data_IF_089837134853
#
_entry.id   IF_089837134853
#
_cell.length_a   1.000
_cell.length_b   1.000
_cell.length_c   1.000
_cell.angle_alpha   90.00
_cell.angle_beta   90.00
_cell.angle_gamma   90.00
#
_symmetry.space_group_name_H-M   'P 1'
#
loop_
_entity.id
_entity.type
_entity.pdbx_description
1 polymer ?
#
# COMPACT_ATOMS: atom_id res chain seq x y z
N UNK A 1 -17.58 -13.26 8.75
CA UNK A 1 -17.26 -13.54 7.16
C UNK A 1 -15.49 -12.38 7.06
N UNK A 2 -14.85 -12.83 7.49
CA UNK A 2 -13.14 -12.13 7.39
C UNK A 2 -13.08 -11.66 5.74
N UNK A 3 -13.19 -10.22 5.53
CA UNK A 3 -12.55 -9.51 4.37
C UNK A 3 -11.32 -9.72 4.37
N UNK A 4 -10.94 -9.89 3.38
CA UNK A 4 -9.08 -9.63 2.90
C UNK A 4 -8.61 -8.81 2.33
N UNK A 5 -9.67 -7.68 1.68
CA UNK A 5 -9.43 -6.83 1.31
C UNK A 5 -10.69 -5.53 1.47
N UNK A 6 -10.17 -4.31 2.23
CA UNK A 6 -11.00 -3.40 2.18
C UNK A 6 -10.79 -1.53 0.99
N UNK A 7 -11.43 -1.08 0.66
CA UNK A 7 -11.40 0.01 0.23
C UNK A 7 -11.86 1.41 0.49
N UNK A 8 -10.94 2.46 0.87
CA UNK A 8 -11.22 3.66 1.79
C UNK A 8 -11.16 4.83 0.95
N UNK A 9 -12.20 5.35 1.39
CA UNK A 9 -12.51 6.39 0.32
C UNK A 9 -12.73 6.68 -1.05
N UNK A 10 -12.24 5.01 -1.64
CA UNK A 10 -12.18 5.26 -2.77
C UNK A 10 -10.70 5.29 -3.19
N UNK A 11 -9.95 5.98 -2.32
CA UNK A 11 -8.35 6.35 -2.52
C UNK A 11 -7.54 5.34 -2.20
N UNK A 12 -7.89 4.17 -0.79
CA UNK A 12 -6.49 3.12 -0.51
C UNK A 12 -7.04 1.95 -0.77
N UNK A 13 -6.54 1.16 -1.21
CA UNK A 13 -6.84 -0.49 -0.61
C UNK A 13 -5.85 -0.67 0.42
N UNK A 14 -6.64 -1.62 1.40
CA UNK A 14 -6.08 -2.39 2.63
C UNK A 14 -6.16 -3.40 2.16
N UNK A 15 -5.07 -4.36 1.89
CA UNK A 15 -5.03 -5.94 1.86
C UNK A 15 -4.41 -6.46 3.22
N UNK A 16 -5.25 -6.95 4.03
CA UNK A 16 -5.27 -7.51 5.15
C UNK A 16 -4.49 -8.37 5.44
N UNK A 17 -4.18 -9.76 4.25
CA UNK A 17 -3.14 -10.72 4.18
C UNK A 17 -1.68 -10.38 4.26
N UNK A 18 -1.66 -9.22 3.43
CA UNK A 18 -0.49 -8.94 3.27
C UNK A 18 -0.06 -7.81 4.08
N UNK A 19 -0.53 -6.82 4.62
CA UNK A 19 -0.63 -5.82 5.86
C UNK A 19 -0.42 -4.56 4.93
N UNK A 20 -0.89 -4.73 3.43
CA UNK A 20 -0.06 -3.63 2.85
C UNK A 20 -1.45 -2.28 2.22
N UNK A 21 -1.24 -1.48 2.33
CA UNK A 21 -2.01 0.03 1.93
C UNK A 21 -1.25 0.07 0.68
N UNK A 22 -2.20 0.10 -0.44
CA UNK A 22 -1.86 0.19 -1.61
C UNK A 22 -2.77 1.66 -2.28
N UNK A 23 -2.51 2.47 -2.92
CA UNK A 23 -3.53 3.58 -3.57
C UNK A 23 -3.76 3.15 -4.84
N UNK A 24 -5.23 3.72 -5.12
CA UNK A 24 -6.06 3.73 -5.96
C UNK A 24 -5.66 4.09 -7.47
N UNK A 25 -5.10 5.18 -7.16
CA UNK A 25 -4.69 6.07 -8.69
C UNK A 25 -3.34 6.67 -8.06
N UNK A 26 -2.84 7.30 -8.91
CA UNK A 26 -1.44 7.80 -9.02
C UNK A 26 -0.91 8.60 -7.64
N UNK A 27 -1.81 8.87 -6.99
CA UNK A 27 -1.18 9.85 -5.94
C UNK A 27 -0.90 8.78 -4.30
N UNK A 28 -0.29 9.11 -4.47
CA UNK A 28 0.56 8.06 -2.92
C UNK A 28 1.65 6.74 -3.09
N UNK A 29 2.30 6.29 -2.71
CA UNK A 29 2.88 4.91 -2.32
C UNK A 29 1.88 3.77 -1.92
N UNK A 30 2.85 2.68 -2.26
CA UNK A 30 2.63 1.45 -1.14
C UNK A 30 3.12 1.31 -0.11
N UNK A 31 2.51 0.97 0.86
CA UNK A 31 2.84 1.07 2.29
C UNK A 31 2.44 -0.10 3.29
N UNK A 32 3.58 -0.99 3.19
CA UNK A 32 3.66 -1.99 4.15
C UNK A 32 3.90 -1.89 5.83
N UNK A 33 2.09 -2.09 6.35
CA UNK A 33 2.10 -1.49 7.65
C UNK A 33 3.20 -3.13 8.61
N UNK A 34 3.47 -2.24 9.59
CA UNK A 34 3.76 -3.45 10.81
C UNK A 34 2.49 -4.25 11.12
N UNK A 35 2.95 -5.25 11.36
CA UNK A 35 1.36 -6.36 11.94
C UNK A 35 0.86 -5.60 13.23
N UNK A 36 1.18 -4.77 13.95
CA UNK A 36 0.29 -4.41 14.91
C UNK A 36 -0.75 -3.30 14.60
N UNK A 37 0.31 -2.52 14.10
CA UNK A 37 -0.11 -0.83 12.89
C UNK A 37 -1.64 -1.48 11.83
N UNK A 38 -1.81 -2.70 11.07
CA UNK A 38 -2.36 -3.20 10.36
C UNK A 38 -3.64 -3.76 11.10
N UNK A 39 -3.35 -4.38 12.16
CA UNK A 39 -4.30 -5.33 13.77
C UNK A 39 -5.28 -3.75 14.13
N UNK A 40 -4.55 -2.81 14.45
CA UNK A 40 -5.23 -1.76 14.81
C UNK A 40 -6.20 -0.89 13.01
N UNK A 41 -5.62 -1.14 12.09
CA UNK A 41 -7.02 -0.23 11.24
C UNK A 41 -7.89 -1.26 10.72
N UNK A 42 -7.45 -2.80 10.79
CA UNK A 42 -8.93 -4.18 10.93
C UNK A 42 -10.15 -3.54 11.88
N UNK A 43 -9.27 -3.53 13.04
CA UNK A 43 -10.17 -3.37 14.07
C UNK A 43 -10.80 -1.94 13.70
N UNK A 44 -10.39 -0.78 13.52
CA UNK A 44 -11.07 0.25 13.10
C UNK A 44 -12.33 -0.06 11.85
N UNK A 45 -11.66 -0.75 11.26
CA UNK A 45 -13.05 -0.94 9.78
C UNK A 45 -13.75 -1.96 10.34
N UNK A 46 -13.97 -2.63 10.86
CA UNK A 46 -14.48 -3.80 11.83
C UNK A 46 -16.07 -3.34 12.49
N UNK A 47 -15.39 -2.51 13.22
CA UNK A 47 -16.29 -1.73 14.51
C UNK A 47 -17.04 -0.93 13.89
N UNK A 48 -17.47 -0.68 12.95
CA UNK A 48 -18.61 -0.12 11.91
C UNK A 48 -19.31 1.42 12.50
N UNK A 49 -18.09 1.87 12.89
CA UNK A 49 -18.44 3.24 13.29
C UNK A 49 -18.58 3.46 15.07
N UNK A 50 -18.71 2.07 15.93
CA UNK A 50 -18.38 2.02 17.18
C UNK A 50 -17.26 2.71 17.73
N UNK A 51 -16.96 4.10 18.86
CA UNK A 51 -15.91 3.96 19.12
C UNK A 51 -15.18 2.73 20.14
N UNK A 52 -13.97 2.46 19.69
CA UNK A 52 -13.54 1.20 20.28
C UNK A 52 -12.39 1.67 21.85
N UNK A 53 -12.56 1.23 22.69
CA UNK A 53 -11.80 1.65 23.69
C UNK A 53 -10.14 1.76 23.79
N UNK A 54 -9.02 2.28 24.68
CA UNK A 54 -8.00 2.40 24.43
C UNK A 54 -7.45 0.66 24.80
N UNK A 55 -8.66 -0.03 25.92
CA UNK A 55 -8.15 -1.37 26.47
C UNK A 55 -8.81 -2.47 25.69
N UNK A 56 -9.60 -2.08 24.65
CA UNK A 56 -10.06 -3.19 23.83
C UNK A 56 -9.06 -3.25 22.98
N UNK A 57 -8.41 -1.93 22.32
CA UNK A 57 -7.82 -2.14 21.49
C UNK A 57 -6.48 -2.71 22.21
N UNK A 58 -5.81 -2.65 23.35
CA UNK A 58 -4.74 -3.31 23.61
C UNK A 58 -5.42 -4.61 23.78
N UNK A 59 -6.34 -4.97 24.26
CA UNK A 59 -6.55 -6.74 24.35
C UNK A 59 -6.70 -7.55 22.99
N UNK A 60 -7.31 -6.58 22.05
CA UNK A 60 -7.38 -7.22 20.82
C UNK A 60 -6.55 -7.51 20.15
N UNK A 61 -5.28 -6.52 20.40
CA UNK A 61 -4.37 -6.14 19.06
C UNK A 61 -3.52 -7.14 19.20
N UNK A 62 -2.76 -6.74 20.84
CA UNK A 62 -1.83 -7.32 21.61
C UNK A 62 -2.29 -8.73 22.56
N UNK A 63 -3.07 -8.58 23.41
CA UNK A 63 -2.87 -9.17 25.01
C UNK A 63 -3.78 -11.05 24.28
N UNK A 64 -3.97 -10.77 23.05
CA UNK A 64 -5.06 -12.10 22.13
C UNK A 64 -3.66 -12.55 22.09
N UNK A 65 -2.72 -12.22 21.90
CA UNK A 65 -1.69 -12.78 21.00
C UNK A 65 0.10 -12.53 22.29
N UNK A 66 -0.72 -13.06 23.65
CA UNK A 66 0.19 -12.73 24.44
C UNK A 66 0.93 -11.67 24.56
N UNK A 67 1.29 -10.79 24.48
CA UNK A 67 1.80 -9.59 24.17
C UNK A 67 1.42 -8.37 25.14
N UNK A 68 2.22 -8.23 26.02
CA UNK A 68 1.28 -6.75 27.09
C UNK A 68 2.55 -5.47 26.35
N UNK A 69 1.99 -4.01 26.00
CA UNK A 69 2.94 -3.37 25.72
C UNK A 69 2.49 -1.53 26.70
N UNK A 70 3.36 -1.23 26.23
CA UNK A 70 3.29 0.53 26.68
C UNK A 70 2.35 1.37 26.33
N UNK A 71 1.35 2.46 26.99
CA UNK A 71 0.41 3.34 26.27
C UNK A 71 1.57 4.12 25.14
N UNK A 72 2.55 4.07 25.51
CA UNK A 72 3.39 5.14 24.37
C UNK A 72 3.79 4.17 23.07
N UNK A 73 3.74 2.71 23.32
CA UNK A 73 4.01 1.52 21.86
C UNK A 73 2.46 1.76 21.52
N UNK A 74 1.15 1.89 22.27
CA UNK A 74 -0.21 1.73 21.39
C UNK A 74 -0.39 3.22 20.95
N UNK A 75 0.18 4.62 21.64
CA UNK A 75 -0.44 5.77 20.65
C UNK A 75 0.86 5.97 19.81
N UNK A 76 2.05 5.39 19.43
CA UNK A 76 2.71 5.43 18.03
C UNK A 76 2.68 4.26 17.20
N UNK A 77 1.54 3.05 17.61
CA UNK A 77 1.09 2.29 16.26
C UNK A 77 -0.13 3.53 16.11
N UNK A 78 -1.02 3.84 16.25
CA UNK A 78 -2.20 4.89 15.63
C UNK A 78 -1.66 6.09 15.20
N UNK A 79 -0.51 6.97 15.66
CA UNK A 79 0.64 7.72 15.01
C UNK A 79 1.27 6.75 13.06
N UNK A 80 1.77 5.92 13.59
CA UNK A 80 2.24 5.03 12.29
C UNK A 80 1.43 5.62 11.54
N UNK A 81 -0.09 4.67 11.69
CA UNK A 81 -1.00 3.94 11.23
C UNK A 81 -1.63 5.62 10.23
N UNK A 82 -1.88 6.41 10.75
CA UNK A 82 -2.31 7.85 10.20
C UNK A 82 -1.01 8.20 9.39
N UNK A 83 -0.30 7.87 9.74
CA UNK A 83 0.99 8.77 8.53
C UNK A 83 0.79 7.39 7.48
N UNK A 84 1.17 6.49 7.75
CA UNK A 84 1.08 5.47 6.29
C UNK A 84 -0.18 5.22 5.80
N UNK A 85 -1.61 5.76 6.36
CA UNK A 85 -2.57 6.14 5.33
C UNK A 85 -2.38 7.63 4.64
N UNK A 86 -1.95 8.45 5.11
CA UNK A 86 -1.99 10.10 4.05
C UNK A 86 -0.34 9.43 2.96
N UNK A 87 0.36 8.53 3.50
CA UNK A 87 1.62 8.27 2.80
C UNK A 87 0.72 7.24 1.48
N UNK A 88 0.13 6.37 2.08
CA UNK A 88 -0.92 5.34 0.57
C UNK A 88 -1.49 6.25 -0.11
N UNK A 89 -1.65 7.64 -0.11
CA UNK A 89 -2.86 8.44 -0.54
C UNK A 89 -4.21 9.20 -0.13
N UNK A 90 -4.27 8.73 1.14
CA UNK A 90 -5.72 9.22 1.72
C UNK A 90 -5.70 10.35 1.94
N UNK A 91 -6.82 11.37 1.31
CA UNK A 91 -6.57 12.88 1.12
C UNK A 91 -7.28 13.51 2.82
N UNK A 92 -7.79 12.41 4.00
CA UNK A 92 -8.29 12.64 4.53
C UNK A 92 -8.21 12.11 6.14
N UNK A 93 -7.90 12.64 7.45
CA UNK A 93 -7.54 11.66 8.36
C UNK A 93 -8.95 11.22 8.60
N UNK A 94 -8.92 9.90 8.69
CA UNK A 94 -10.45 8.86 8.77
C UNK A 94 -10.37 8.64 10.26
N UNK A 95 -9.14 8.68 11.01
CA UNK A 95 -8.95 8.27 12.74
C UNK A 95 -9.21 9.44 13.66
N UNK A 96 -10.70 9.58 13.93
CA UNK A 96 -11.25 10.19 15.11
C UNK A 96 -10.83 10.05 16.43
N UNK A 97 -10.21 10.61 17.27
CA UNK A 97 -9.70 10.73 18.42
C UNK A 97 -11.26 10.93 19.63
N UNK A 98 -11.31 10.09 20.46
CA UNK A 98 -12.59 10.94 21.20
C UNK A 98 -11.67 10.30 22.67
N UNK A 99 -11.75 11.90 23.07
CA UNK A 99 -11.12 12.55 24.36
C UNK A 99 -11.76 11.25 25.32
N UNK A 100 -10.85 10.89 26.54
CA UNK A 100 -11.00 9.75 27.37
C UNK A 100 -11.94 8.90 27.26
N UNK A 101 -12.45 8.33 25.78
CA UNK A 101 -12.89 7.27 24.97
C UNK A 101 -12.51 6.46 24.53
N UNK A 102 -11.99 6.71 23.56
CA UNK A 102 -10.76 5.96 22.79
C UNK A 102 -11.12 6.50 21.17
N UNK A 103 -10.87 5.75 19.86
CA UNK A 103 -11.02 5.71 18.60
C UNK A 103 -11.97 5.31 17.76
N UNK A 104 -12.50 6.22 16.66
CA UNK A 104 -13.62 5.92 16.03
C UNK A 104 -12.96 6.01 14.66
N UNK A 105 -13.65 5.61 13.74
CA UNK A 105 -13.75 6.10 12.05
C UNK A 105 -14.33 7.36 11.74
N UNK A 106 -14.27 8.21 10.89
CA UNK A 106 -14.62 9.37 10.97
C UNK A 106 -16.05 9.43 9.86
N UNK A 107 -17.33 9.72 10.98
CA UNK A 107 -18.54 9.55 10.27
C UNK A 107 -18.65 9.64 8.88
N UNK A 108 -17.72 10.73 7.61
CA UNK A 108 -17.51 10.72 6.70
C UNK A 108 -16.83 9.88 5.87
N UNK A 109 -16.41 8.45 6.66
CA UNK A 109 -15.18 7.89 5.59
C UNK A 109 -16.09 6.16 4.94
N UNK A 110 -15.84 6.60 3.58
CA UNK A 110 -16.95 5.41 2.96
C UNK A 110 -15.86 4.80 3.14
N UNK A 111 -16.50 2.85 3.06
CA UNK A 111 -15.51 2.30 3.31
C UNK A 111 -16.36 1.02 3.00
N UNK A 112 -15.67 0.09 1.49
CA UNK A 112 -16.33 -0.87 1.16
C UNK A 112 -15.36 -2.31 1.53
N UNK A 113 -15.91 -3.30 1.20
CA UNK A 113 -15.06 -4.76 1.80
C UNK A 113 -15.19 -6.09 1.15
N UNK A 114 -14.00 -6.65 0.68
CA UNK A 114 -14.28 -7.46 0.04
C UNK A 114 -13.41 -8.64 0.08
N UNK A 115 -13.67 -9.85 -0.38
CA UNK A 115 -12.93 -11.64 -0.71
C UNK A 115 -12.84 -11.37 -1.93
N UNK A 116 -11.31 -11.38 -1.63
CA UNK A 116 -10.51 -11.50 -3.06
C UNK A 116 -10.34 -13.26 -2.86
N UNK A 117 -10.59 -14.00 -3.83
CA UNK A 117 -10.06 -15.44 -3.82
C UNK A 117 -8.34 -15.32 -4.78
N UNK A 118 -7.81 -15.80 -4.13
CA UNK A 118 -6.26 -15.62 -4.55
C UNK A 118 -5.98 -16.45 -6.20
N UNK A 119 -7.05 -16.16 -7.41
CA UNK A 119 -6.44 -16.79 -8.58
C UNK A 119 -4.94 -16.75 -8.69
N UNK A 120 -4.58 -18.26 -8.38
CA UNK A 120 -3.38 -18.50 -8.59
C UNK A 120 -3.64 -18.35 -10.66
N UNK A 121 -3.08 -17.81 -11.75
CA UNK A 121 -2.89 -17.84 -12.63
C UNK A 121 -2.26 -18.78 -13.40
N UNK A 122 -2.50 -20.08 -14.10
CA UNK A 122 -1.94 -20.92 -14.70
C UNK A 122 -0.61 -20.64 -15.73
N UNK A 123 0.41 -21.12 -16.18
CA UNK A 123 1.15 -20.59 -16.64
C UNK A 123 0.47 -21.48 -17.90
N UNK A 124 0.21 -21.24 -19.31
CA UNK A 124 0.68 -21.31 -20.61
C UNK A 124 0.31 -22.68 -20.87
N UNK A 125 -0.26 -23.35 -21.68
CA UNK A 125 0.15 -24.30 -23.20
C UNK A 125 -0.81 -23.88 -24.22
N UNK A 126 -0.17 -23.40 -25.40
CA UNK A 126 0.09 -23.35 -27.03
C UNK A 126 -1.69 -23.88 -27.19
N UNK A 127 -2.16 -22.79 -28.37
CA UNK A 127 -3.37 -23.54 -29.12
C UNK A 127 -2.54 -24.29 -29.82
N UNK A 128 -3.20 -25.26 -30.54
CA UNK A 128 -3.00 -26.17 -31.80
C UNK A 128 -4.14 -26.36 -32.74
N UNK A 129 -4.08 -25.77 -33.86
CA UNK A 129 -5.51 -25.50 -34.74
C UNK A 129 -6.14 -26.42 -35.61
N UNK A 130 -7.11 -26.10 -36.01
CA UNK A 130 -8.04 -26.62 -36.77
C UNK A 130 -9.32 -26.33 -36.93
N UNK A 131 -8.94 -24.71 -37.90
CA UNK A 131 -9.81 -24.84 -39.76
C UNK A 131 -11.20 -24.80 -39.45
N UNK A 132 -11.27 -23.60 -40.11
CA UNK A 132 -12.10 -23.11 -41.20
C UNK A 132 -12.89 -21.84 -41.69
N UNK A 133 -12.64 -21.64 -42.90
CA UNK A 133 -12.70 -20.12 -44.04
C UNK A 133 -13.08 -20.68 -45.30
N UNK A 134 -14.11 -19.68 -46.03
CA UNK A 134 -14.06 -18.04 -45.32
C UNK A 134 -15.87 -17.44 -46.24
N UNK A 135 -16.40 -16.51 -46.89
CA UNK A 135 -16.01 -15.32 -47.11
C UNK A 135 -16.58 -14.41 -47.25
N UNK A 136 -16.81 -13.52 -47.94
CA UNK A 136 -17.79 -12.00 -48.35
C UNK A 136 -18.30 -11.49 -47.15
N UNK A 137 -17.63 -10.17 -47.29
CA UNK A 137 -17.47 -8.89 -47.86
C UNK A 137 -19.19 -7.81 -46.88
N UNK A 138 -18.93 -6.62 -46.73
CA UNK A 138 -18.21 -5.24 -47.19
C UNK A 138 -17.83 -4.28 -46.28
N UNK A 139 -16.67 -3.53 -46.25
CA UNK A 139 -16.88 -2.65 -46.20
C UNK A 139 -15.64 -1.68 -46.49
N UNK A 140 -16.03 -0.18 -46.62
CA UNK A 140 -15.49 0.50 -48.10
C UNK A 140 -14.36 1.73 -47.44
N UNK A 141 -13.09 2.16 -47.64
CA UNK A 141 -12.05 3.17 -47.88
C UNK A 141 -12.43 4.32 -46.97
N UNK A 142 -11.50 4.74 -45.95
CA UNK A 142 -10.84 6.13 -46.12
C UNK A 142 -9.46 6.05 -46.18
N UNK A 143 -8.80 6.50 -46.92
CA UNK A 143 -7.39 6.71 -47.46
C UNK A 143 -7.21 8.24 -47.69
N UNK A 144 -6.43 8.54 -46.46
CA UNK A 144 -5.42 9.73 -47.58
C UNK A 144 -4.26 9.51 -47.19
N UNK A 145 -3.47 9.92 -48.68
CA UNK A 145 -2.20 9.73 -48.79
C UNK A 145 -1.11 10.43 -48.04
N UNK A 146 0.49 10.71 -47.48
CA UNK A 146 1.23 9.70 -48.80
C UNK A 146 2.31 9.97 -47.60
N UNK A 147 3.50 8.66 -47.62
CA UNK A 147 5.07 9.11 -47.51
C UNK A 147 5.86 9.88 -46.79
N UNK A 148 7.08 9.45 -46.65
CA UNK A 148 8.12 8.54 -46.32
C UNK A 148 9.12 8.13 -45.55
N UNK A 149 10.05 7.20 -45.77
CA UNK A 149 11.23 6.63 -45.16
C UNK A 149 11.45 6.47 -43.69
N UNK A 150 12.92 5.68 -44.06
CA UNK A 150 13.09 4.72 -42.74
C UNK A 150 14.61 4.79 -42.84
N UNK A 151 15.69 3.79 -42.26
CA UNK A 151 15.04 3.13 -40.74
C UNK A 151 16.63 3.12 -39.93
N UNK A 152 16.36 3.68 -38.57
CA UNK A 152 17.78 2.78 -37.60
C UNK A 152 17.34 2.90 -35.95
N UNK A 153 17.79 2.47 -34.86
CA UNK A 153 18.29 0.96 -34.72
C UNK A 153 18.51 1.29 -33.20
N UNK A 154 18.39 0.32 -32.36
CA UNK A 154 18.69 -0.20 -31.08
C UNK A 154 18.81 0.99 -29.90
N UNK A 155 18.31 0.28 -28.90
CA UNK A 155 19.00 -0.05 -27.59
C UNK A 155 19.21 1.62 -26.85
N UNK A 156 19.40 1.23 -25.75
CA UNK A 156 19.30 2.55 -24.83
C UNK A 156 18.57 2.47 -22.94
N UNK A 157 19.02 1.47 -22.46
CA UNK A 157 18.67 1.31 -21.05
C UNK A 157 19.23 2.24 -20.47
N UNK A 158 19.26 3.43 -19.64
CA UNK A 158 19.18 4.39 -18.69
C UNK A 158 19.08 4.11 -17.57
N UNK A 159 19.68 3.33 -16.78
CA UNK A 159 19.76 3.50 -15.22
C UNK A 159 19.91 5.01 -14.89
N UNK A 160 18.97 5.17 -13.93
CA UNK A 160 18.87 6.78 -12.90
C UNK A 160 19.77 6.53 -12.13
N UNK A 161 21.25 7.13 -12.49
CA UNK A 161 22.23 7.65 -11.50
C UNK A 161 21.75 8.12 -9.83
N UNK A 162 21.49 7.59 -8.87
CA UNK A 162 21.31 7.83 -7.77
C UNK A 162 22.21 8.84 -7.45
N UNK A 163 23.13 10.45 -7.85
CA UNK A 163 23.50 10.83 -7.13
C UNK A 163 23.69 11.28 -5.73
N UNK A 164 24.14 11.04 -5.04
CA UNK A 164 24.08 10.65 -3.52
C UNK A 164 25.24 12.66 -3.71
N UNK A 165 24.83 12.99 -2.51
CA UNK A 165 25.06 14.64 -2.67
C UNK A 165 26.16 14.80 -1.71
N UNK A 166 27.17 15.28 -2.20
CA UNK A 166 28.71 14.62 -1.32
C UNK A 166 29.02 15.18 0.16
N UNK A 167 27.79 15.61 0.84
CA UNK A 167 28.10 15.58 2.18
C UNK A 167 27.34 14.21 3.11
N UNK A 168 26.69 13.71 2.76
CA UNK A 168 26.81 12.21 3.05
C UNK A 168 27.83 11.69 3.75
N UNK A 169 29.32 11.66 2.43
CA UNK A 169 30.27 10.86 2.97
C UNK A 169 30.67 11.30 4.50
N UNK A 170 31.01 12.81 4.59
CA UNK A 170 31.50 12.92 5.81
C UNK A 170 30.55 12.55 6.87
N UNK A 171 29.05 13.25 6.61
CA UNK A 171 28.49 12.39 8.12
C UNK A 171 28.67 10.67 8.24
N UNK A 172 28.38 10.31 7.22
CA UNK A 172 28.71 8.50 7.48
C UNK A 172 30.22 8.43 8.76
N UNK A 173 31.37 8.84 8.16
CA UNK A 173 32.27 8.98 8.56
C UNK A 173 32.35 9.84 10.32
N UNK A 174 31.60 10.38 10.71
CA UNK A 174 31.55 11.11 11.75
C UNK A 174 30.88 10.49 12.81
N UNK A 175 29.64 9.83 12.40
CA UNK A 175 28.90 8.67 13.53
C UNK A 175 30.12 7.31 13.76
N UNK A 176 30.58 7.17 12.88
CA UNK A 176 31.84 6.08 13.36
C UNK A 176 32.59 6.40 14.67
N UNK A 177 33.00 7.54 14.62
CA UNK A 177 34.32 8.17 15.70
C UNK A 177 33.34 8.66 16.84
N UNK A 178 32.14 8.13 17.34
CA UNK A 178 31.52 8.37 18.17
C UNK A 178 31.56 6.83 19.21
N UNK A 179 31.25 6.23 18.25
CA UNK A 179 31.33 4.57 18.65
C UNK A 179 32.66 4.13 19.26
N UNK A 180 33.68 4.41 19.02
CA UNK A 180 35.19 3.99 18.83
C UNK A 180 35.38 4.15 20.74
N UNK A 181 35.00 5.62 20.45
CA UNK A 181 35.42 6.40 21.99
C UNK A 181 34.54 5.41 23.27
N UNK A 182 33.44 4.84 23.33
CA UNK A 182 32.82 4.38 24.37
C UNK A 182 33.36 3.06 24.78
N UNK A 183 34.40 2.78 23.62
CA UNK A 183 35.28 1.33 24.29
C UNK A 183 36.21 1.05 25.13
N UNK A 184 37.01 2.54 25.79
CA UNK A 184 38.08 2.55 26.08
C UNK A 184 37.66 3.48 27.48
N UNK A 185 35.97 3.94 27.75
CA UNK A 185 35.92 4.16 29.20
C UNK A 185 35.26 3.41 29.93
#
# INVERSE_FOLDING_TARGET
MIFNEYIINNEVIFNVNMNELQPVGENGDSVTLNAPTARCLQLLLESNGKIISREEFLDIVWKTRGVVVSQNTFYQNISLLRKSLVKAGLSQDIIVTVRQRGFVLAAGSHIASFFRTEEKQPENVQSTASTSSPPVEKNVIHNLAIQDDAPKSFSGNKATEFKLPGWILPLLLAMTAANILSLFL
#
